data_IF_323074215481
#
_entry.id   IF_323074215481
#
_cell.length_a   1.000
_cell.length_b   1.000
_cell.length_c   1.000
_cell.angle_alpha   90.00
_cell.angle_beta   90.00
_cell.angle_gamma   90.00
#
_symmetry.space_group_name_H-M   'P 1'
#
loop_
_entity.id
_entity.type
_entity.pdbx_description
1 polymer ?
#
# COMPACT_ATOMS: atom_id res chain seq x y z
N UNK A 1 15.20 -7.49 7.81
CA UNK A 1 14.27 -8.37 7.43
C UNK A 1 12.87 -6.69 7.57
N UNK A 2 12.58 -6.37 6.65
CA UNK A 2 12.03 -5.00 6.81
C UNK A 2 10.29 -4.89 6.15
N UNK A 3 9.71 -5.40 7.23
CA UNK A 3 8.09 -5.47 6.88
C UNK A 3 7.53 -3.99 6.97
N UNK A 4 6.65 -4.46 5.64
CA UNK A 4 6.03 -3.28 5.20
C UNK A 4 4.78 -2.73 6.23
N UNK A 5 5.42 -1.94 7.15
CA UNK A 5 4.26 -1.86 8.49
C UNK A 5 3.58 -0.74 7.93
N UNK A 6 1.98 -1.43 7.28
CA UNK A 6 0.99 -0.85 7.42
C UNK A 6 0.20 -0.12 8.57
N UNK A 7 -0.06 0.90 8.70
CA UNK A 7 -0.98 1.49 9.74
C UNK A 7 -2.14 1.92 9.26
N UNK A 8 -3.11 1.20 9.20
CA UNK A 8 -4.73 1.92 9.27
C UNK A 8 -4.99 2.68 10.25
N UNK A 9 -4.52 2.92 10.96
CA UNK A 9 -5.10 4.10 11.89
C UNK A 9 -4.17 5.83 11.63
N UNK A 10 -3.12 5.67 10.33
CA UNK A 10 -2.65 6.72 10.21
C UNK A 10 -2.79 6.67 8.42
N UNK A 11 -3.73 5.92 7.92
CA UNK A 11 -4.12 5.60 6.47
C UNK A 11 -5.28 6.95 6.25
N UNK A 12 -4.75 8.10 5.90
CA UNK A 12 -5.89 8.94 5.29
C UNK A 12 -6.81 8.55 4.04
N UNK A 13 -6.79 7.03 3.92
CA UNK A 13 -7.13 6.89 2.38
C UNK A 13 -7.00 8.17 1.75
N UNK A 14 -5.61 8.57 1.35
CA UNK A 14 -5.07 9.22 0.33
C UNK A 14 -5.14 8.55 -1.46
N UNK A 15 -5.02 7.53 -1.26
CA UNK A 15 -5.25 6.72 -2.46
C UNK A 15 -3.26 6.72 -3.13
N UNK A 16 -2.10 7.67 -2.83
CA UNK A 16 -1.22 7.86 -3.03
C UNK A 16 -0.23 6.48 -3.35
N UNK A 17 -0.58 5.37 -2.49
CA UNK A 17 -0.33 4.27 -2.76
C UNK A 17 -0.86 3.32 -3.61
N UNK A 18 -1.68 3.34 -3.76
CA UNK A 18 -2.53 2.64 -5.28
C UNK A 18 -1.73 3.21 -6.34
N UNK A 19 -1.98 4.52 -6.65
CA UNK A 19 -1.29 5.31 -7.86
C UNK A 19 0.06 5.23 -8.18
N UNK A 20 0.94 5.06 -6.92
CA UNK A 20 2.45 4.73 -7.06
C UNK A 20 2.75 3.32 -6.76
N UNK A 21 1.84 2.15 -7.28
CA UNK A 21 1.68 0.86 -7.20
C UNK A 21 2.02 0.46 -8.50
N UNK A 22 3.48 0.50 -9.15
CA UNK A 22 3.19 -0.27 -10.68
C UNK A 22 3.05 -1.62 -11.36
N UNK A 23 2.97 -2.38 -10.00
CA UNK A 23 2.12 -3.22 -10.09
C UNK A 23 0.36 -4.03 -10.12
N UNK A 24 0.15 -2.80 -9.54
CA UNK A 24 -1.73 -2.81 -8.99
C UNK A 24 -1.76 -4.22 -7.97
N UNK A 25 -0.76 -3.88 -7.19
CA UNK A 25 -0.88 -5.14 -5.73
C UNK A 25 -1.68 -4.37 -4.85
N UNK A 26 -1.89 -3.03 -4.81
CA UNK A 26 -2.76 -2.05 -3.70
C UNK A 26 -4.09 -1.70 -4.36
N UNK A 27 -5.28 -2.21 -3.50
CA UNK A 27 -6.81 -1.99 -3.73
C UNK A 27 -6.87 -1.38 -3.06
N UNK A 28 -7.89 -0.17 -2.90
CA UNK A 28 -8.63 0.48 -1.52
C UNK A 28 -9.66 0.26 -1.73
N UNK A 29 -10.02 0.01 -0.64
CA UNK A 29 -11.53 -0.43 0.27
C UNK A 29 -11.79 0.32 0.98
N UNK A 30 -13.39 -0.25 1.78
CA UNK A 30 -13.93 1.30 2.32
C UNK A 30 -13.23 1.42 3.56
N UNK A 31 -12.14 0.74 4.65
CA UNK A 31 -12.09 0.58 5.85
C UNK A 31 -10.30 0.84 5.56
N UNK A 32 -9.47 1.00 4.33
CA UNK A 32 -8.14 0.84 3.93
C UNK A 32 -7.64 0.45 2.87
N UNK A 33 -6.55 0.27 2.76
CA UNK A 33 -5.59 -0.39 1.29
C UNK A 33 -5.81 -2.24 1.54
N UNK A 34 -5.63 -2.95 0.66
CA UNK A 34 -5.71 -4.20 0.44
C UNK A 34 -4.67 -4.45 -0.38
N UNK A 35 -3.39 -5.64 0.02
CA UNK A 35 -2.35 -5.82 -0.98
C UNK A 35 -2.78 -6.96 -0.91
N UNK A 36 -2.20 -7.66 -2.50
CA UNK A 36 -2.56 -8.74 -3.01
C UNK A 36 -0.91 -9.30 -3.50
N UNK A 37 -1.24 -10.83 -3.60
CA UNK A 37 -0.13 -11.42 -4.27
C UNK A 37 0.90 -10.95 -5.41
N UNK A 38 0.53 -9.53 -6.41
CA UNK A 38 0.97 -8.86 -6.88
C UNK A 38 2.23 -8.33 -6.18
N UNK A 39 2.21 -8.13 -5.31
CA UNK A 39 3.00 -7.19 -4.69
C UNK A 39 4.31 -7.47 -4.58
N UNK A 40 5.45 -7.18 -5.14
CA UNK A 40 6.90 -7.61 -5.19
C UNK A 40 8.03 -6.79 -3.93
N UNK A 41 7.26 -6.73 -3.00
CA UNK A 41 7.68 -5.63 -1.81
C UNK A 41 8.56 -4.88 -2.31
N UNK A 42 8.41 -4.12 -3.27
CA UNK A 42 9.50 -2.85 -4.33
C UNK A 42 9.62 -2.01 -2.97
N UNK A 43 8.76 -1.80 -2.22
CA UNK A 43 8.69 -0.58 -0.86
C UNK A 43 8.58 1.23 -1.77
N UNK A 44 8.38 0.87 -2.84
CA UNK A 44 7.63 2.57 -3.82
C UNK A 44 6.59 3.56 -2.87
N UNK A 45 5.64 2.21 -2.20
CA UNK A 45 4.26 2.80 -1.95
C UNK A 45 4.72 3.57 -0.13
N UNK A 46 5.70 3.15 0.39
CA UNK A 46 5.76 3.51 2.07
C UNK A 46 7.17 4.22 2.33
N UNK A 47 7.42 4.56 0.96
CA UNK A 47 8.52 5.44 0.83
C UNK A 47 8.01 7.13 1.16
N UNK A 48 7.52 7.92 2.24
CA UNK A 48 7.54 9.29 2.06
C UNK A 48 7.55 9.78 3.56
#
# INVERSE_FOLDING_TARGET
MQFLKFDSELCTLCGVCTDKCPFGAISMGEKGITVNENCRMCGICVRE
#
